data_IF_932797680228
#
_entry.id   IF_932797680228
#
_cell.length_a   1.000
_cell.length_b   1.000
_cell.length_c   1.000
_cell.angle_alpha   90.00
_cell.angle_beta   90.00
_cell.angle_gamma   90.00
#
_symmetry.space_group_name_H-M   'P 1'
#
loop_
_entity.id
_entity.type
_entity.pdbx_description
1 polymer ?
#
# COMPACT_ATOMS: atom_id res chain seq x y z
N UNK A 1 -28.23 -19.28 11.00
CA UNK A 1 -27.01 -19.11 11.35
C UNK A 1 -26.64 -17.76 10.58
N UNK A 2 -26.52 -17.12 11.92
CA UNK A 2 -25.97 -15.55 11.93
C UNK A 2 -24.62 -15.23 11.08
N UNK A 3 -24.52 -14.94 9.80
CA UNK A 3 -23.08 -13.77 9.85
C UNK A 3 -23.34 -12.47 9.57
N UNK A 4 -23.63 -12.02 10.87
CA UNK A 4 -23.97 -10.07 10.94
C UNK A 4 -22.02 -10.09 11.11
N UNK A 5 -21.63 -9.38 9.91
CA UNK A 5 -20.34 -8.62 10.36
C UNK A 5 -20.31 -7.03 10.08
N UNK A 6 -21.10 -6.36 10.61
CA UNK A 6 -21.19 -5.08 10.53
C UNK A 6 -20.14 -4.49 10.36
N UNK A 7 -20.05 -3.52 9.03
CA UNK A 7 -19.18 -2.95 8.73
C UNK A 7 -19.55 -1.32 8.73
N UNK A 8 -18.69 -1.24 10.18
CA UNK A 8 -19.04 -0.11 10.19
C UNK A 8 -18.52 1.61 8.90
N UNK A 9 -19.94 1.91 9.99
CA UNK A 9 -19.44 3.65 9.17
C UNK A 9 -18.59 4.38 9.89
N UNK A 10 -17.77 4.72 8.68
CA UNK A 10 -17.61 6.01 8.95
C UNK A 10 -17.25 7.10 7.75
N UNK A 11 -18.27 7.74 7.44
CA UNK A 11 -18.43 9.10 6.72
C UNK A 11 -17.28 10.07 7.17
N UNK A 12 -16.53 10.23 5.98
CA UNK A 12 -15.69 11.42 6.01
C UNK A 12 -16.12 12.02 4.90
N UNK A 13 -16.02 13.43 4.58
CA UNK A 13 -16.44 13.91 3.08
C UNK A 13 -15.02 14.65 2.73
N UNK A 14 -13.78 13.63 2.89
CA UNK A 14 -12.70 13.88 2.37
C UNK A 14 -12.63 12.80 1.66
N UNK A 15 -12.44 13.37 0.25
CA UNK A 15 -11.92 11.93 -0.83
C UNK A 15 -11.14 11.41 -0.58
N UNK A 16 -10.39 9.83 -0.09
CA UNK A 16 -10.02 9.13 0.66
C UNK A 16 -8.69 9.17 -0.53
N UNK A 17 -7.30 10.05 -0.41
CA UNK A 17 -6.57 9.61 -1.22
C UNK A 17 -4.87 9.20 -0.79
N UNK A 18 -4.61 8.11 -1.48
CA UNK A 18 -3.54 7.39 -0.71
C UNK A 18 -2.55 7.04 -2.20
N UNK A 19 -1.26 7.34 -1.48
CA UNK A 19 -0.25 6.78 -2.66
C UNK A 19 0.51 5.37 -2.97
N UNK A 20 -0.01 4.68 -3.67
CA UNK A 20 0.64 3.55 -4.25
C UNK A 20 2.31 3.65 -4.31
N UNK A 21 2.87 2.06 -3.93
CA UNK A 21 3.83 2.25 -3.96
C UNK A 21 5.18 2.85 -5.72
N UNK A 22 4.28 2.50 -6.39
CA UNK A 22 4.38 3.10 -7.78
C UNK A 22 4.64 4.52 -7.49
N UNK A 23 4.09 5.54 -6.97
CA UNK A 23 4.63 6.97 -6.56
C UNK A 23 3.16 7.42 -6.95
N UNK A 24 2.48 6.75 -7.52
CA UNK A 24 0.74 7.35 -7.80
C UNK A 24 0.12 7.53 -7.29
N UNK A 25 -0.68 9.20 -7.29
CA UNK A 25 -2.05 9.17 -6.45
C UNK A 25 -3.47 8.85 -6.72
N UNK A 26 -3.69 8.06 -5.91
CA UNK A 26 -5.26 7.62 -6.28
C UNK A 26 -6.39 8.40 -5.09
N UNK A 27 -7.30 8.78 -5.77
CA UNK A 27 -8.57 9.51 -5.04
C UNK A 27 -9.38 8.60 -5.10
N UNK A 28 -9.55 7.82 -4.62
CA UNK A 28 -10.33 6.70 -3.97
C UNK A 28 -9.89 5.58 -3.12
N UNK A 29 -11.07 4.99 -2.24
CA UNK A 29 -10.91 4.18 -1.26
C UNK A 29 -9.53 3.49 -1.43
N UNK A 30 -8.65 3.28 -0.39
CA UNK A 30 -7.51 2.58 -0.35
C UNK A 30 -8.50 0.55 -0.27
N UNK A 31 -9.41 0.26 0.27
CA UNK A 31 -9.44 -1.02 0.56
C UNK A 31 -10.06 -1.57 -0.61
N UNK A 32 -10.35 -0.41 -1.74
CA UNK A 32 -10.19 -1.85 -3.11
C UNK A 32 -8.87 -2.00 -3.84
N UNK A 33 -8.57 -1.96 -3.51
CA UNK A 33 -6.68 -1.56 -4.02
C UNK A 33 -6.46 -2.52 -3.11
N UNK A 34 -5.46 -3.77 -3.87
CA UNK A 34 -4.39 -4.83 -3.25
C UNK A 34 -3.44 -4.14 -2.15
N UNK A 35 -3.44 -4.28 -0.79
CA UNK A 35 -2.71 -3.76 0.22
C UNK A 35 -1.56 -5.08 0.50
N UNK A 36 -0.44 -4.75 0.77
CA UNK A 36 0.68 -5.69 1.59
C UNK A 36 1.71 -5.24 2.43
N UNK A 37 1.86 -6.05 3.46
CA UNK A 37 2.76 -5.67 4.83
C UNK A 37 4.40 -5.77 3.94
N UNK A 38 4.96 -4.63 4.16
CA UNK A 38 6.32 -4.28 3.90
C UNK A 38 7.04 -3.99 4.83
N UNK A 39 8.25 -4.68 5.69
CA UNK A 39 8.90 -4.31 6.70
C UNK A 39 8.13 -3.63 7.99
N UNK A 40 7.15 -4.02 8.62
CA UNK A 40 5.95 -3.64 9.13
C UNK A 40 5.20 -2.26 8.64
N UNK A 41 5.42 -1.75 7.17
CA UNK A 41 4.75 -1.30 6.80
C UNK A 41 3.40 -1.30 5.80
N UNK A 42 2.22 -0.46 5.66
CA UNK A 42 1.57 -1.25 4.78
C UNK A 42 2.22 -0.52 3.80
N UNK A 43 2.15 -1.18 2.36
CA UNK A 43 1.97 -0.62 1.23
C UNK A 43 1.23 -0.96 0.33
N UNK A 44 0.66 0.25 -0.43
CA UNK A 44 -0.19 0.51 -1.38
C UNK A 44 -0.11 -0.22 -2.93
N UNK A 45 -0.71 -1.14 -3.30
CA UNK A 45 -0.57 -1.56 -4.57
C UNK A 45 -1.66 -1.25 -5.73
N UNK A 46 -1.31 -0.51 -7.18
CA UNK A 46 -2.62 -0.18 -7.90
C UNK A 46 -3.30 -1.15 -8.69
N UNK A 47 -2.66 -2.43 -8.81
CA UNK A 47 -3.43 -3.34 -9.54
C UNK A 47 -3.16 -4.90 -9.35
N UNK A 48 -3.51 -6.07 -9.18
CA UNK A 48 -3.26 -7.37 -8.84
C UNK A 48 -2.38 -7.77 -9.62
N UNK A 49 -1.71 -7.12 -10.57
CA UNK A 49 -0.13 -7.68 -11.47
C UNK A 49 0.78 -6.86 -10.24
N UNK A 50 0.87 -5.88 -9.72
CA UNK A 50 1.69 -5.33 -8.81
C UNK A 50 1.39 -6.16 -7.61
N UNK A 51 0.79 -6.61 -7.05
CA UNK A 51 0.50 -7.80 -6.20
C UNK A 51 1.08 -8.92 -6.24
N UNK A 52 1.12 -9.50 -7.54
CA UNK A 52 1.62 -10.91 -8.24
C UNK A 52 3.54 -10.74 -8.21
N UNK A 53 3.70 -9.61 -8.93
CA UNK A 53 5.31 -9.30 -8.82
C UNK A 53 5.71 -8.67 -7.64
N UNK A 54 5.22 -8.26 -6.71
CA UNK A 54 5.53 -8.28 -5.32
C UNK A 54 4.88 -9.36 -4.70
N UNK A 55 4.68 -10.46 -4.64
CA UNK A 55 4.53 -12.06 -4.24
C UNK A 55 5.58 -12.91 -4.25
N UNK A 56 5.77 -12.52 -5.71
CA UNK A 56 7.56 -13.17 -6.00
C UNK A 56 8.57 -12.99 -5.95
N UNK A 57 8.86 -11.06 -5.72
CA UNK A 57 10.05 -10.72 -5.10
C UNK A 57 9.78 -9.37 -4.32
N UNK A 58 9.28 -9.75 -3.51
CA UNK A 58 8.94 -8.55 -2.72
C UNK A 58 9.92 -7.34 -2.37
N UNK A 59 11.30 -7.79 -2.20
CA UNK A 59 12.65 -7.14 -1.85
C UNK A 59 12.94 -6.17 -2.84
N UNK A 60 12.95 -7.31 -4.19
CA UNK A 60 13.45 -6.44 -5.58
C UNK A 60 12.15 -5.65 -6.28
N UNK A 61 10.91 -5.73 -6.14
CA UNK A 61 9.91 -5.31 -6.49
C UNK A 61 9.72 -4.11 -5.82
N UNK A 62 9.94 -3.80 -4.71
CA UNK A 62 10.07 -2.47 -3.54
C UNK A 62 11.13 -2.02 -4.01
N UNK A 63 12.21 -2.61 -4.12
CA UNK A 63 13.58 -1.93 -4.61
C UNK A 63 13.53 -0.95 -6.09
N UNK A 64 12.59 -1.81 -6.88
CA UNK A 64 12.74 -1.39 -8.57
C UNK A 64 11.41 -0.12 -8.21
N UNK A 65 10.09 -0.18 -7.21
CA UNK A 65 9.24 0.89 -7.26
C UNK A 65 9.17 1.68 -6.63
N UNK A 66 10.00 1.92 -5.32
CA UNK A 66 10.37 2.82 -4.12
C UNK A 66 10.27 3.86 -4.61
N UNK A 67 9.80 4.70 -5.34
CA UNK A 67 10.12 6.17 -5.34
C UNK A 67 10.13 6.90 -4.53
N UNK A 68 8.94 6.59 -3.86
CA UNK A 68 8.46 7.23 -2.33
C UNK A 68 9.19 6.74 -1.18
N UNK A 69 9.53 5.54 -0.89
CA UNK A 69 10.56 5.42 0.41
C UNK A 69 12.12 5.75 0.46
N UNK A 70 12.30 7.08 -0.09
CA UNK A 70 13.10 7.63 0.00
C UNK A 70 13.43 8.85 0.90
N UNK A 71 13.86 8.42 2.38
CA UNK A 71 14.25 8.73 3.31
C UNK A 71 14.29 7.88 4.57
N UNK A 72 15.59 7.49 5.60
CA UNK A 72 15.62 6.32 6.42
C UNK A 72 16.60 5.36 6.22
N UNK A 73 17.76 5.58 5.45
CA UNK A 73 18.91 4.20 5.30
C UNK A 73 20.58 5.50 5.22
N UNK A 74 20.68 6.76 5.58
CA UNK A 74 21.57 7.18 5.72
C UNK A 74 22.26 7.92 6.89
N UNK A 75 21.59 6.91 8.00
CA UNK A 75 21.83 7.77 9.40
C UNK A 75 22.72 6.38 9.80
N UNK A 76 23.59 5.13 9.50
CA UNK A 76 24.42 4.74 10.36
C UNK A 76 25.67 4.05 9.06
N UNK A 77 26.15 5.89 8.59
CA UNK A 77 27.52 5.97 8.00
C UNK A 77 28.61 5.64 9.41
N UNK A 78 29.39 4.86 9.73
CA UNK A 78 30.10 4.32 11.22
C UNK A 78 31.27 5.72 11.49
#
# INVERSE_FOLDING_TARGET
>A
MTLETEITETQSNSRPSFVALCGRVFRSDPEFFPQAEYRGRTIYLCTDACLGAYLSDPERFVAAHKKSYKKTTSIIAT
#
